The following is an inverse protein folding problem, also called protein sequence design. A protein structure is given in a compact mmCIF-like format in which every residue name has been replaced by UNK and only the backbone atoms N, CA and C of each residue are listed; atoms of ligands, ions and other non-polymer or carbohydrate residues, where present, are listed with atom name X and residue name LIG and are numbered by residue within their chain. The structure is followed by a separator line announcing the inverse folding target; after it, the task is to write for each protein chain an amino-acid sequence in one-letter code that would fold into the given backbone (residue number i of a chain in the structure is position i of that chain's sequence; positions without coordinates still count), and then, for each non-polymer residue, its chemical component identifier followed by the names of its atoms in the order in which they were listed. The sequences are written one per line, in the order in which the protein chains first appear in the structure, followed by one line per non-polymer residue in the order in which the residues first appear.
data_IF_304627619459
#
_entry.id   IF_304627619459
#
_cell.length_a   1.000
_cell.length_b   1.000
_cell.length_c   1.000
_cell.angle_alpha   90.00
_cell.angle_beta   90.00
_cell.angle_gamma   90.00
#
_symmetry.space_group_name_H-M   'P 1'
#
loop_
_entity.id
_entity.type
_entity.pdbx_description
1 polymer ?
#
# COMPACT_ATOMS: atom_id res chain seq x y z
N UNK A 1 1.80 13.27 -25.80
CA UNK A 1 2.77 13.48 -24.49
C UNK A 1 1.93 12.06 -24.05
N UNK A 2 2.50 11.05 -23.50
CA UNK A 2 1.38 9.78 -22.85
C UNK A 2 1.95 10.38 -21.16
N UNK A 3 0.66 10.97 -20.57
CA UNK A 3 0.27 11.41 -19.36
C UNK A 3 0.62 10.14 -18.55
N UNK A 4 1.58 10.91 -17.28
CA UNK A 4 2.28 10.09 -16.59
C UNK A 4 0.75 9.26 -15.76
N UNK A 5 -0.22 9.66 -15.83
CA UNK A 5 -1.63 9.20 -15.06
C UNK A 5 -1.88 7.76 -15.85
N UNK A 6 -1.65 7.91 -17.12
CA UNK A 6 -2.11 6.78 -18.31
C UNK A 6 -1.07 5.40 -18.09
N UNK A 7 -0.18 5.49 -18.22
CA UNK A 7 1.02 4.60 -17.75
C UNK A 7 0.68 4.08 -16.39
N UNK A 8 0.01 4.79 -15.23
CA UNK A 8 -0.16 4.29 -13.98
C UNK A 8 -1.54 3.47 -14.11
N UNK A 9 -2.60 3.72 -15.13
CA UNK A 9 -4.18 3.39 -15.10
C UNK A 9 -3.57 2.00 -16.06
N UNK A 10 -2.94 1.89 -17.06
CA UNK A 10 -2.35 0.78 -17.28
C UNK A 10 -2.11 -0.55 -16.01
N UNK A 11 -1.33 -0.10 -14.82
CA UNK A 11 -1.31 -1.07 -14.12
C UNK A 11 -2.14 -1.00 -12.86
N UNK A 12 -3.69 -0.68 -12.57
CA UNK A 12 -4.27 -0.76 -11.91
C UNK A 12 -4.75 -2.12 -11.36
N UNK A 13 -5.17 -3.10 -12.64
CA UNK A 13 -5.19 -4.04 -12.10
C UNK A 13 -4.43 -4.86 -10.85
N UNK A 14 -2.89 -4.97 -12.04
CA UNK A 14 -1.73 -5.10 -10.92
C UNK A 14 -1.80 -4.64 -9.43
N UNK A 15 -2.02 -3.42 -9.52
CA UNK A 15 -2.24 -2.91 -8.25
C UNK A 15 -3.08 -3.48 -7.16
N UNK A 16 -4.23 -3.83 -7.85
CA UNK A 16 -5.61 -4.41 -6.88
C UNK A 16 -5.01 -5.54 -6.59
N UNK A 17 -4.73 -6.61 -7.53
CA UNK A 17 -3.75 -8.18 -7.05
C UNK A 17 -3.28 -7.71 -6.00
N UNK A 18 -1.86 -6.98 -6.18
CA UNK A 18 -1.01 -7.14 -5.38
C UNK A 18 -1.58 -6.29 -3.82
N UNK A 19 -2.69 -5.90 -3.53
CA UNK A 19 -3.14 -5.47 -2.64
C UNK A 19 -3.88 -6.12 -1.95
N UNK A 20 -4.84 -7.12 -3.02
CA UNK A 20 -5.88 -8.16 -2.55
C UNK A 20 -4.80 -9.80 -1.74
N UNK A 21 -3.72 -10.20 -2.86
CA UNK A 21 -2.60 -10.77 -2.23
C UNK A 21 -2.04 -10.58 -0.77
N UNK A 22 -1.83 -9.42 -0.65
CA UNK A 22 -1.19 -9.29 0.72
C UNK A 22 -1.94 -9.15 1.98
N UNK A 23 -3.19 -8.87 1.48
CA UNK A 23 -4.84 -9.04 2.76
C UNK A 23 -5.14 -10.30 3.35
N UNK A 24 -4.93 -11.08 1.84
CA UNK A 24 -5.33 -12.37 1.65
C UNK A 24 -4.74 -13.48 2.42
N UNK A 25 -2.78 -13.47 2.15
CA UNK A 25 -1.80 -14.13 2.24
C UNK A 25 -1.29 -13.58 3.68
N UNK A 26 -1.69 -12.46 4.63
CA UNK A 26 -1.38 -12.42 5.88
C UNK A 26 -2.42 -12.60 6.58
N UNK A 27 -3.89 -12.93 6.38
CA UNK A 27 -4.61 -12.98 7.50
C UNK A 27 -4.95 -11.86 7.91
N UNK A 28 -4.79 -10.53 7.17
CA UNK A 28 -4.50 -9.15 8.64
C UNK A 28 -6.05 -9.02 9.34
N UNK A 29 -6.90 -9.14 8.44
CA UNK A 29 -8.67 -8.67 8.49
C UNK A 29 -8.88 -8.88 9.64
N UNK A 30 -7.83 -10.53 10.15
CA UNK A 30 -8.17 -10.71 11.50
C UNK A 30 -8.11 -10.42 12.84
N UNK A 31 -6.60 -9.75 12.58
CA UNK A 31 -5.64 -9.75 13.31
C UNK A 31 -5.30 -7.91 13.65
N UNK A 32 -6.02 -6.86 13.40
CA UNK A 32 -5.80 -5.62 13.26
C UNK A 32 -7.38 -5.10 13.37
N UNK A 33 -7.51 -3.72 13.72
CA UNK A 33 -9.13 -3.07 13.55
C UNK A 33 -8.92 -2.43 12.03
N UNK A 34 -9.70 -1.64 11.99
CA UNK A 34 -10.14 -0.91 10.72
C UNK A 34 -8.86 0.62 10.55
N UNK A 35 -9.01 1.23 11.66
CA UNK A 35 -8.41 2.34 11.98
C UNK A 35 -6.76 2.08 11.75
N UNK A 36 -6.22 0.88 12.52
CA UNK A 36 -4.52 0.56 12.03
C UNK A 36 -4.04 0.42 10.51
N UNK A 37 -5.14 -0.04 9.53
CA UNK A 37 -4.95 0.23 7.91
C UNK A 37 -4.90 1.53 7.75
N UNK A 38 -6.20 1.82 8.32
CA UNK A 38 -6.60 3.45 7.81
C UNK A 38 -5.83 4.19 8.01
N UNK A 39 -4.79 4.20 9.63
CA UNK A 39 -3.99 5.37 9.53
C UNK A 39 -2.70 5.26 8.57
N UNK A 40 -2.25 4.31 8.06
CA UNK A 40 -1.12 3.69 6.96
C UNK A 40 -1.69 4.50 5.37
N UNK A 41 -2.65 4.48 5.26
CA UNK A 41 -3.34 5.39 3.95
C UNK A 41 -3.18 6.64 4.08
N UNK A 42 -3.73 7.03 5.54
CA UNK A 42 -3.48 8.14 5.74
C UNK A 42 -2.15 8.83 5.93
N UNK A 43 -1.39 8.04 6.63
CA UNK A 43 0.05 8.44 6.63
C UNK A 43 0.78 9.06 5.14
N UNK A 44 0.27 7.98 4.47
CA UNK A 44 0.76 8.13 2.79
C UNK A 44 0.14 9.40 2.10
N UNK A 45 -1.26 9.50 2.10
CA UNK A 45 -1.65 11.00 2.00
C UNK A 45 -0.70 12.39 2.49
N UNK A 46 -0.52 11.93 3.80
CA UNK A 46 -0.14 13.29 4.78
C UNK A 46 1.82 13.57 3.91
N UNK A 47 2.61 12.82 3.62
CA UNK A 47 4.08 12.91 3.41
C UNK A 47 4.13 13.00 1.84
N UNK A 48 4.98 13.37 1.37
CA UNK A 48 5.54 13.62 -0.20
C UNK A 48 6.72 13.16 -0.60
N UNK A 49 7.18 11.82 0.88
CA UNK A 49 8.32 11.03 0.90
C UNK A 49 7.85 9.53 1.21
N UNK A 50 8.06 8.29 0.37
CA UNK A 50 7.91 7.05 0.71
C UNK A 50 9.10 7.21 1.49
N UNK A 51 9.91 7.12 1.98
CA UNK A 51 11.08 7.06 3.10
C UNK A 51 10.77 7.10 4.67
N UNK A 52 9.40 8.34 4.55
CA UNK A 52 9.10 8.76 5.99
C UNK A 52 7.56 7.77 5.84
N UNK A 53 7.16 7.13 5.16
CA UNK A 53 5.46 6.46 5.07
C UNK A 53 6.59 4.70 5.17
N UNK A 54 7.57 4.40 5.10
CA UNK A 54 8.07 3.34 5.62
C UNK A 54 9.30 3.16 6.59
N UNK A 55 9.52 4.09 7.56
CA UNK A 55 9.52 4.76 8.69
C UNK A 55 8.62 4.34 10.11
N UNK A 56 7.32 5.12 9.03
CA UNK A 56 6.04 4.86 9.62
C UNK A 56 5.63 4.04 10.00
N UNK A 57 5.52 2.87 8.97
CA UNK A 57 5.23 1.39 9.08
C UNK A 57 5.88 0.45 10.18
N UNK A 58 7.45 0.77 10.12
CA UNK A 58 8.12 0.01 10.92
C UNK A 58 8.40 0.73 11.78
N UNK A 59 7.80 1.94 12.46
CA UNK A 59 6.92 2.09 14.13
C UNK A 59 5.56 1.56 14.40
N UNK A 60 4.98 1.49 13.47
CA UNK A 60 3.40 0.70 13.69
C UNK A 60 4.22 -1.01 13.74
N UNK A 61 5.01 -1.67 13.79
CA UNK A 61 5.36 -3.25 13.52
C UNK A 61 5.98 -2.95 14.91
N UNK A 62 6.82 -2.25 15.26
CA UNK A 62 7.48 -1.73 16.61
C UNK A 62 6.55 -1.32 17.85
N UNK A 63 5.31 -0.81 17.51
CA UNK A 63 4.41 -0.28 18.47
C UNK A 63 3.51 -1.66 18.69
N UNK A 64 3.42 -2.81 17.85
CA UNK A 64 2.72 -3.90 17.78
C UNK A 64 1.38 -3.63 17.14
N UNK A 65 1.30 -2.83 16.77
CA UNK A 65 -0.24 -2.35 15.97
C UNK A 65 -0.40 -3.03 14.40
N UNK A 66 0.61 -3.33 14.07
CA UNK A 66 0.00 -4.11 13.01
C UNK A 66 1.54 -5.67 13.32
N UNK A 67 1.36 -7.09 12.74
CA UNK A 67 2.11 -7.58 12.84
C UNK A 67 3.22 -7.49 11.89
N UNK A 68 4.44 -8.29 12.67
CA UNK A 68 6.13 -7.82 11.91
C UNK A 68 5.62 -8.48 10.14
N UNK A 69 5.05 -9.60 10.18
CA UNK A 69 5.11 -10.47 8.84
C UNK A 69 4.37 -9.50 7.62
N UNK A 70 3.50 -8.99 7.98
CA UNK A 70 1.85 -8.14 7.51
C UNK A 70 3.02 -6.59 7.06
N UNK A 71 4.11 -5.93 8.24
CA UNK A 71 4.31 -5.12 7.32
C UNK A 71 5.97 -5.01 6.96
N UNK A 72 6.15 -6.52 7.54
CA UNK A 72 7.62 -6.36 6.27
C UNK A 72 7.08 -6.69 4.78
N UNK A 73 6.17 -7.76 4.31
CA UNK A 73 5.35 -7.38 3.51
C UNK A 73 5.11 -6.54 2.50
N UNK A 74 4.34 -5.30 3.06
CA UNK A 74 4.07 -4.29 2.81
C UNK A 74 5.03 -3.37 2.45
N UNK A 75 5.67 -3.19 3.30
CA UNK A 75 7.57 -2.51 2.68
C UNK A 75 7.99 -2.78 1.90
N UNK A 76 8.23 -4.36 1.51
CA UNK A 76 8.88 -4.80 0.12
C UNK A 76 7.46 -4.65 -1.00
N UNK A 77 6.06 -4.45 -1.03
CA UNK A 77 5.52 -4.60 -2.07
C UNK A 77 5.93 -2.12 -2.24
N UNK A 78 5.97 -1.96 -0.97
CA UNK A 78 6.23 -0.45 -1.35
C UNK A 78 7.36 0.34 -2.35
N UNK A 79 8.67 -1.35 -2.20
CA UNK A 79 9.76 -1.12 -2.71
C UNK A 79 9.47 -1.35 -4.13
N UNK A 80 9.15 -2.58 -4.39
CA UNK A 80 8.65 -2.81 -5.57
C UNK A 80 8.28 -1.73 -6.67
N UNK A 81 7.11 -0.96 -6.08
CA UNK A 81 6.51 -0.07 -6.89
C UNK A 81 7.17 1.15 -6.86
N UNK A 82 8.75 0.94 -6.73
CA UNK A 82 10.07 1.95 -7.30
C UNK A 82 10.34 1.58 -8.52
N UNK A 83 10.35 0.16 -8.48
CA UNK A 83 10.46 -0.71 -9.82
C UNK A 83 9.57 -0.02 -11.08
N UNK A 84 8.18 -0.41 -10.23
CA UNK A 84 7.17 0.47 -11.42
C UNK A 84 7.57 1.75 -12.03
N UNK A 85 7.28 2.51 -10.66
CA UNK A 85 7.63 3.68 -11.51
C UNK A 85 9.13 4.46 -12.24
N UNK A 86 10.01 3.63 -12.42
CA UNK A 86 11.41 3.62 -12.87
C UNK A 86 11.16 3.01 -14.73
N UNK A 87 10.03 2.17 -14.89
CA UNK A 87 9.40 1.60 -16.10
C UNK A 87 8.38 2.62 -16.41
N UNK A 88 8.04 3.73 -15.57
CA UNK A 88 6.96 5.05 -16.12
C UNK A 88 8.00 6.22 -16.57
N UNK A 89 8.68 6.49 -15.75
CA UNK A 89 9.33 7.76 -16.36
C UNK A 89 11.02 7.44 -15.97
N UNK A 90 11.68 8.36 -16.52
CA UNK A 90 13.00 8.68 -16.76
C UNK A 90 13.56 9.48 -16.56
N UNK A 91 12.96 10.66 -15.85
CA UNK A 91 13.53 11.61 -14.79
C UNK A 91 13.00 11.12 -13.12
N UNK A 92 13.88 11.79 -12.34
CA UNK A 92 13.95 11.51 -11.26
C UNK A 92 12.83 12.24 -10.19
N UNK A 93 12.65 13.23 -10.89
CA UNK A 93 11.40 13.82 -9.91
C UNK A 93 10.29 13.19 -10.63
N UNK A 94 10.32 12.86 -11.62
CA UNK A 94 8.61 12.48 -11.86
C UNK A 94 8.66 11.10 -11.57
N UNK A 95 9.92 9.77 -11.68
CA UNK A 95 10.04 8.34 -10.36
C UNK A 95 9.67 9.13 -9.44
N UNK A 96 10.21 9.87 -8.65
CA UNK A 96 9.54 9.75 -7.46
C UNK A 96 8.02 10.10 -6.70
N UNK A 97 7.58 11.48 -7.97
CA UNK A 97 6.32 11.35 -8.22
C UNK A 97 5.18 10.12 -8.50
N UNK A 98 5.66 9.17 -9.50
CA UNK A 98 5.10 8.34 -9.80
C UNK A 98 4.96 7.58 -8.66
N UNK A 99 6.46 7.02 -8.28
CA UNK A 99 6.43 5.48 -7.06
C UNK A 99 5.37 6.24 -6.12
N UNK A 100 4.82 7.55 -5.40
CA UNK A 100 4.35 7.96 -4.21
C UNK A 100 2.86 7.93 -4.77
N UNK A 101 2.66 7.91 -6.20
CA UNK A 101 1.09 8.13 -6.80
C UNK A 101 0.88 6.46 -6.57
N UNK A 102 1.75 5.84 -6.86
CA UNK A 102 1.35 4.14 -7.25
C UNK A 102 1.40 3.76 -5.46
N UNK A 103 2.14 4.52 -4.28
CA UNK A 103 1.80 3.34 -3.24
C UNK A 103 0.54 4.12 -2.40
N UNK A 104 0.10 5.45 -3.19
CA UNK A 104 -1.32 5.73 -2.59
C UNK A 104 -2.04 5.40 -2.87
N UNK A 105 -3.01 4.82 -4.39
CA UNK A 105 -3.31 4.08 -5.16
C UNK A 105 -3.64 2.31 -4.26
N UNK A 106 -2.17 1.76 -4.39
CA UNK A 106 -1.88 0.53 -3.70
C UNK A 106 -2.55 0.50 -2.16
N UNK A 107 -2.43 1.18 -1.11
CA UNK A 107 -2.57 1.65 -0.23
C UNK A 107 -4.50 1.62 0.13
N UNK A 108 -4.78 2.28 -1.18
CA UNK A 108 -5.98 2.65 -1.27
C UNK A 108 -7.16 1.14 -1.53
N UNK A 109 -6.27 0.97 -2.02
CA UNK A 109 -7.22 -0.46 -3.09
C UNK A 109 -6.93 -1.76 -1.58
N UNK A 110 -5.77 -1.64 -0.90
CA UNK A 110 -5.41 -2.56 0.80
C UNK A 110 -6.39 -2.42 1.18
N UNK A 111 -6.60 -1.11 1.50
CA UNK A 111 -7.61 -0.83 2.55
C UNK A 111 -9.40 -1.39 2.19
N UNK A 112 -9.73 -0.96 1.07
CA UNK A 112 -10.96 -1.51 0.30
C UNK A 112 -10.90 -3.01 0.72
N UNK A 113 -10.20 -3.55 0.44
CA UNK A 113 -10.32 -4.87 0.15
C UNK A 113 -10.51 -5.23 1.52
N UNK A 114 -9.44 -4.61 2.37
CA UNK A 114 -9.50 -5.05 4.11
C UNK A 114 -10.71 -4.83 4.70
N UNK A 115 -11.24 -4.18 4.75
CA UNK A 115 -12.54 -3.43 4.61
C UNK A 115 -13.88 -4.93 4.66
N UNK A 116 -13.42 -4.84 3.20
CA UNK A 116 -14.61 -5.83 2.89
C UNK A 116 -14.40 -7.24 3.59
N UNK A 117 -12.91 -7.82 3.44
CA UNK A 117 -12.60 -9.22 4.45
C UNK A 117 -12.99 -9.00 5.92
N UNK A 118 -12.88 -8.05 6.50
CA UNK A 118 -12.81 -7.56 7.60
C UNK A 118 -14.08 -7.75 8.28
N UNK A 119 -15.11 -7.03 7.26
CA UNK A 119 -16.43 -7.13 7.54
C UNK A 119 -17.68 -8.49 7.37
N UNK A 120 -17.22 -9.41 6.28
CA UNK A 120 -17.24 -10.56 6.20
C UNK A 120 -16.83 -11.30 7.46
N UNK A 121 -15.75 -11.47 7.85
CA UNK A 121 -15.12 -12.38 9.00
C UNK A 121 -15.53 -11.95 10.41
N UNK A 122 -16.12 -10.54 10.37
CA UNK A 122 -16.83 -10.51 11.91
C UNK A 122 -18.50 -10.57 11.35
N UNK A 123 -18.68 -10.90 10.41
CA UNK A 123 -20.31 -11.33 10.31
C UNK A 123 -20.21 -13.22 10.44
N UNK A 124 -19.08 -13.83 10.70
CA UNK A 124 -19.06 -14.99 10.98
C UNK A 124 -18.53 -15.88 12.51
N UNK A 125 -18.27 -14.89 13.50
CA UNK A 125 -18.16 -14.48 14.51
C UNK A 125 -19.49 -14.76 15.39
#
# INVERSE_FOLDING_TARGET
MIDLKHKIDERLDELIEMAKELVENTGIYEKVEESQIRNILNMASAVDSVKVLEIFIQYQMGRRRIPKEFGDKLVENVLDLEEWAKGIADDESQRRQAWLHLVRLYLGYLNMYFVYKRKIWRDKE
#
